data_IF_326107362731
#
_entry.id   IF_326107362731
#
_cell.length_a   1.000
_cell.length_b   1.000
_cell.length_c   1.000
_cell.angle_alpha   90.00
_cell.angle_beta   90.00
_cell.angle_gamma   90.00
#
_symmetry.space_group_name_H-M   'P 1'
#
loop_
_entity.id
_entity.type
_entity.pdbx_description
1 polymer ?
#
# COMPACT_ATOMS: atom_id res chain seq x y z
N UNK A 1 28.81 11.97 12.40
CA UNK A 1 29.56 12.40 13.98
C UNK A 1 30.92 12.12 14.26
N UNK A 2 31.71 12.60 14.00
CA UNK A 2 32.96 12.73 13.98
C UNK A 2 33.95 11.95 15.59
N UNK A 3 34.57 10.88 15.90
CA UNK A 3 34.97 10.87 17.13
C UNK A 3 35.74 11.19 17.89
N UNK A 4 35.56 11.38 19.10
CA UNK A 4 36.49 11.74 19.91
C UNK A 4 37.96 11.64 19.50
N UNK A 5 38.57 10.43 19.46
CA UNK A 5 39.79 9.99 19.14
C UNK A 5 40.14 10.88 17.71
N UNK A 6 39.57 11.01 16.59
CA UNK A 6 39.35 11.64 15.28
C UNK A 6 39.58 13.29 15.36
N UNK A 7 38.85 13.53 16.48
CA UNK A 7 38.85 15.20 16.92
C UNK A 7 39.95 15.62 17.37
N UNK A 8 40.85 14.39 18.38
CA UNK A 8 42.30 14.92 19.08
C UNK A 8 43.41 14.50 18.18
N UNK A 9 43.28 13.88 16.82
CA UNK A 9 44.67 13.46 15.81
C UNK A 9 43.71 15.26 15.33
N UNK A 10 42.69 15.90 15.02
CA UNK A 10 42.75 16.76 14.32
C UNK A 10 43.52 17.75 14.51
N UNK A 11 43.70 18.23 16.17
CA UNK A 11 44.06 19.10 16.56
C UNK A 11 45.67 18.91 17.04
N UNK A 12 45.53 17.60 17.08
CA UNK A 12 47.20 17.32 16.84
C UNK A 12 48.38 17.55 16.10
N UNK A 13 47.61 17.23 14.53
CA UNK A 13 48.00 17.63 13.58
C UNK A 13 48.25 18.89 13.03
N UNK A 14 49.61 19.41 13.21
CA UNK A 14 50.61 20.50 13.11
C UNK A 14 50.59 21.26 11.41
N UNK A 15 49.64 20.54 11.02
CA UNK A 15 50.21 21.06 9.14
C UNK A 15 48.89 21.53 9.09
N UNK A 16 48.51 23.22 8.83
CA UNK A 16 47.38 23.59 8.37
C UNK A 16 46.66 22.62 6.85
N UNK A 17 47.99 22.36 6.29
CA UNK A 17 46.88 21.47 4.37
C UNK A 17 46.62 20.21 5.15
N UNK A 18 47.57 19.53 5.65
CA UNK A 18 47.35 17.92 5.92
C UNK A 18 45.25 18.40 6.85
N UNK A 19 45.66 19.08 7.92
CA UNK A 19 44.40 19.10 8.69
C UNK A 19 42.75 19.35 7.97
N UNK A 20 43.01 20.53 7.23
CA UNK A 20 42.50 20.77 5.85
C UNK A 20 41.98 19.57 5.18
N UNK A 21 42.59 18.81 4.84
CA UNK A 21 42.80 17.44 4.15
C UNK A 21 41.75 16.47 4.60
N UNK A 22 42.00 16.31 5.86
CA UNK A 22 41.61 15.50 6.81
C UNK A 22 39.97 16.36 6.99
N UNK A 23 39.60 17.53 7.36
CA UNK A 23 38.02 18.07 7.69
C UNK A 23 37.47 17.81 6.15
N UNK A 24 38.74 18.12 5.14
CA UNK A 24 37.71 17.24 3.89
C UNK A 24 37.14 16.38 3.44
N UNK A 25 37.82 15.03 4.14
CA UNK A 25 37.66 14.08 4.00
C UNK A 25 36.49 13.25 4.87
N UNK A 26 36.21 14.45 6.45
CA UNK A 26 34.81 13.85 6.61
C UNK A 26 33.87 14.13 6.59
N UNK A 27 33.83 15.75 6.22
CA UNK A 27 33.16 16.59 5.20
C UNK A 27 32.76 15.39 4.07
N UNK A 28 33.49 15.20 3.04
CA UNK A 28 32.87 13.91 2.05
C UNK A 28 31.76 13.10 2.88
N UNK A 29 32.66 11.94 3.99
CA UNK A 29 31.69 11.08 4.52
C UNK A 29 30.35 11.45 4.88
N UNK A 30 30.33 12.74 5.48
CA UNK A 30 29.26 13.23 6.40
C UNK A 30 27.92 13.15 4.84
N UNK A 31 28.71 13.92 4.10
CA UNK A 31 27.98 14.59 2.83
C UNK A 31 26.86 13.29 2.32
N UNK A 32 27.84 11.93 1.96
CA UNK A 32 27.56 11.21 1.49
C UNK A 32 26.55 10.27 2.37
N UNK A 33 26.38 10.36 3.83
CA UNK A 33 25.35 9.55 5.00
C UNK A 33 24.61 10.72 4.14
N UNK A 34 24.14 11.88 4.40
CA UNK A 34 23.00 13.32 4.22
C UNK A 34 22.27 12.22 2.97
N UNK A 35 23.19 11.99 1.91
CA UNK A 35 22.52 12.22 0.63
C UNK A 35 21.91 10.36 0.52
N UNK A 36 22.26 9.59 1.27
CA UNK A 36 21.76 8.58 1.62
C UNK A 36 20.73 8.52 2.48
N UNK A 37 20.53 9.47 3.07
CA UNK A 37 19.15 9.91 4.22
C UNK A 37 18.04 10.16 3.35
N UNK A 38 18.40 11.37 2.68
CA UNK A 38 17.22 12.14 1.89
C UNK A 38 16.80 11.14 0.81
N UNK A 39 17.66 10.24 0.22
CA UNK A 39 17.15 9.53 -0.73
C UNK A 39 15.74 8.18 0.18
N UNK A 40 16.40 7.72 1.07
CA UNK A 40 15.56 6.96 2.03
C UNK A 40 14.30 7.59 2.50
N UNK A 41 14.19 9.00 3.26
CA UNK A 41 13.20 9.84 2.53
C UNK A 41 12.34 10.42 2.11
N UNK A 42 12.97 9.87 1.26
CA UNK A 42 11.99 10.62 -0.49
C UNK A 42 11.36 9.68 -0.81
N UNK A 43 11.66 8.49 -0.65
CA UNK A 43 11.05 7.25 -0.91
C UNK A 43 9.67 6.67 -0.08
N UNK A 44 10.11 6.86 1.43
CA UNK A 44 8.59 6.17 2.08
C UNK A 44 8.41 7.74 2.27
N UNK A 45 8.30 8.83 1.70
CA UNK A 45 7.36 9.60 1.71
C UNK A 45 6.63 9.43 0.81
N UNK A 46 6.87 9.12 -0.76
CA UNK A 46 6.46 8.88 -2.02
C UNK A 46 5.68 7.39 -1.41
N UNK A 47 5.92 6.51 -1.09
CA UNK A 47 5.30 5.32 -0.46
C UNK A 47 4.41 5.83 0.04
N UNK A 48 4.21 6.50 1.38
CA UNK A 48 2.94 6.88 2.24
C UNK A 48 1.98 7.37 1.21
N UNK A 49 2.22 8.72 0.43
CA UNK A 49 1.49 9.41 -0.38
C UNK A 49 0.59 8.34 -1.14
N UNK A 50 1.65 7.27 -1.76
CA UNK A 50 0.61 6.21 -2.28
C UNK A 50 -0.57 5.81 -1.24
N UNK A 51 0.30 4.67 -0.89
CA UNK A 51 -0.48 4.33 0.78
C UNK A 51 -2.01 5.13 0.89
N UNK A 52 -1.72 6.23 1.48
CA UNK A 52 -2.48 6.98 2.01
C UNK A 52 -3.68 7.74 0.65
N UNK A 53 -2.87 7.67 -0.85
CA UNK A 53 -4.15 7.86 -1.98
C UNK A 53 -4.99 6.68 -1.88
N UNK A 54 -4.15 5.27 -2.40
CA UNK A 54 -5.38 4.22 -1.73
C UNK A 54 -6.46 3.65 -1.13
N UNK A 55 -6.12 4.14 0.34
CA UNK A 55 -6.66 4.21 1.01
C UNK A 55 -8.01 4.86 1.02
N UNK A 56 -7.66 6.15 0.77
CA UNK A 56 -8.94 7.09 0.61
C UNK A 56 -9.50 6.56 -0.60
N UNK A 57 -8.85 6.39 -1.64
CA UNK A 57 -9.32 5.74 -3.04
C UNK A 57 -10.67 4.26 -2.59
N UNK A 58 -10.02 3.81 -1.82
CA UNK A 58 -10.84 2.51 -1.50
C UNK A 58 -12.49 2.83 -0.46
N UNK A 59 -11.91 3.68 0.18
CA UNK A 59 -12.70 4.78 0.93
C UNK A 59 -14.19 4.74 0.50
N UNK A 60 -13.65 5.83 -0.80
CA UNK A 60 -14.66 6.38 -1.53
C UNK A 60 -15.27 5.45 -2.28
N UNK A 61 -14.97 4.24 -2.63
CA UNK A 61 -14.82 3.23 -3.63
C UNK A 61 -16.46 2.61 -2.57
N UNK A 62 -16.06 2.18 -1.48
CA UNK A 62 -16.87 2.01 -0.08
C UNK A 62 -18.22 2.88 -0.17
N UNK A 63 -17.95 3.99 -0.04
CA UNK A 63 -18.94 5.21 0.14
C UNK A 63 -20.00 5.01 -1.29
N UNK A 64 -19.27 5.05 -2.24
CA UNK A 64 -19.89 5.07 -3.44
C UNK A 64 -21.22 3.63 -3.56
N UNK A 65 -20.24 2.69 -3.35
CA UNK A 65 -21.05 1.08 -3.17
C UNK A 65 -22.18 1.53 -2.23
N UNK A 66 -22.10 2.00 -1.42
CA UNK A 66 -23.47 1.80 -0.15
C UNK A 66 -24.42 3.02 -0.47
N UNK A 67 -24.06 4.23 -1.57
CA UNK A 67 -25.02 5.24 -2.04
C UNK A 67 -25.61 4.94 -3.14
N UNK A 68 -24.85 3.76 -3.86
CA UNK A 68 -25.55 3.18 -4.94
C UNK A 68 -26.22 1.89 -4.49
N UNK A 69 -26.43 1.10 -3.49
CA UNK A 69 -27.39 0.05 -2.69
C UNK A 69 -26.76 -0.90 -3.06
N UNK A 70 -25.48 -1.08 -4.02
CA UNK A 70 -24.70 -2.66 -4.23
C UNK A 70 -23.99 -2.88 -3.12
N UNK A 71 -23.99 -2.37 -1.76
CA UNK A 71 -23.10 -2.58 -0.65
C UNK A 71 -23.74 -3.52 -0.01
N UNK A 72 -25.19 -3.95 -0.34
CA UNK A 72 -25.66 -5.49 -0.02
C UNK A 72 -26.47 -6.57 -0.54
N UNK A 73 -26.86 -5.48 -1.44
CA UNK A 73 -28.30 -6.37 -2.10
C UNK A 73 -27.39 -7.07 -3.68
N UNK A 74 -26.91 -6.40 -4.35
CA UNK A 74 -26.09 -7.43 -5.21
C UNK A 74 -25.91 -8.98 -4.87
N UNK A 75 -25.42 -8.72 -4.07
CA UNK A 75 -25.09 -10.71 -3.29
C UNK A 75 -25.80 -11.17 -2.43
N UNK A 76 -27.00 -10.34 -1.88
CA UNK A 76 -28.08 -11.17 -1.22
C UNK A 76 -29.16 -10.96 -1.95
N UNK A 77 -29.21 -10.71 -3.67
CA UNK A 77 -29.98 -11.24 -4.30
C UNK A 77 -29.89 -12.62 -5.16
N UNK A 78 -28.72 -12.52 -5.27
CA UNK A 78 -28.00 -14.24 -5.85
C UNK A 78 -28.38 -15.27 -4.84
N UNK A 79 -27.86 -14.76 -3.31
CA UNK A 79 -28.30 -15.81 -2.63
C UNK A 79 -29.50 -16.07 -1.64
N UNK A 80 -30.32 -14.66 -1.88
CA UNK A 80 -31.66 -15.11 -1.91
C UNK A 80 -32.51 -15.61 -3.12
N UNK A 81 -32.12 -15.99 -3.94
CA UNK A 81 -32.73 -16.73 -4.99
C UNK A 81 -32.19 -18.06 -4.96
N UNK A 82 -31.05 -18.07 -4.56
CA UNK A 82 -30.03 -19.63 -4.30
C UNK A 82 -30.96 -20.29 -2.96
N UNK A 83 -31.42 -19.61 -2.22
CA UNK A 83 -32.07 -19.85 -0.99
C UNK A 83 -33.67 -20.08 -1.34
N UNK A 84 -34.01 -19.42 -2.26
CA UNK A 84 -35.69 -19.56 -2.74
C UNK A 84 -35.36 -20.83 -3.65
N UNK A 85 -34.47 -21.20 -4.34
CA UNK A 85 -34.50 -22.25 -4.92
C UNK A 85 -34.13 -23.86 -4.04
N UNK A 86 -33.52 -23.55 -3.07
CA UNK A 86 -33.16 -24.74 -1.96
C UNK A 86 -34.93 -24.85 -1.06
N UNK A 87 -35.46 -23.60 -0.77
CA UNK A 87 -36.64 -24.02 -0.12
C UNK A 87 -38.02 -24.44 -1.16
N UNK A 88 -37.76 -24.25 -2.55
CA UNK A 88 -39.17 -24.42 -3.28
C UNK A 88 -39.13 -26.28 -3.49
N UNK A 89 -40.07 -26.79 -3.58
CA UNK A 89 -39.93 -27.92 -3.59
C UNK A 89 -39.98 -27.69 -5.26
N UNK A 90 -38.56 -27.76 -6.37
CA UNK A 90 -38.88 -27.95 -7.46
C UNK A 90 -38.73 -29.47 -8.27
N UNK A 91 -39.28 -29.77 -9.48
CA UNK A 91 -39.16 -30.68 -10.30
C UNK A 91 -37.21 -30.96 -10.56
N UNK A 92 -36.87 -32.29 -10.30
CA UNK A 92 -35.29 -32.09 -11.19
C UNK A 92 -34.71 -31.40 -12.43
N UNK A 93 -35.80 -31.66 -13.12
CA UNK A 93 -35.17 -30.35 -14.32
C UNK A 93 -34.98 -29.21 -14.38
N UNK A 94 -36.41 -28.74 -12.88
CA UNK A 94 -36.60 -27.20 -12.80
C UNK A 94 -35.49 -26.78 -11.96
N UNK A 95 -34.88 -27.77 -11.27
CA UNK A 95 -33.80 -27.52 -9.97
C UNK A 95 -32.76 -27.34 -10.96
N UNK A 96 -32.43 -28.04 -12.11
CA UNK A 96 -31.05 -28.37 -12.71
C UNK A 96 -31.00 -26.51 -13.76
N UNK A 97 -32.33 -26.23 -14.38
CA UNK A 97 -32.40 -25.21 -14.62
C UNK A 97 -32.10 -24.56 -14.02
N UNK A 98 -32.91 -23.91 -12.51
CA UNK A 98 -32.91 -22.86 -11.75
C UNK A 98 -31.26 -22.55 -11.41
N UNK A 99 -30.34 -23.54 -11.12
CA UNK A 99 -29.33 -23.78 -10.78
C UNK A 99 -28.03 -22.90 -11.58
N UNK A 100 -28.51 -23.47 -13.40
CA UNK A 100 -27.69 -23.12 -14.43
C UNK A 100 -27.89 -21.99 -14.66
N UNK A 101 -28.99 -21.29 -14.65
CA UNK A 101 -29.16 -19.82 -14.18
C UNK A 101 -28.26 -18.83 -13.50
N UNK A 102 -29.19 -19.83 -12.25
CA UNK A 102 -28.16 -19.17 -11.23
C UNK A 102 -26.65 -18.45 -11.36
N UNK A 103 -26.01 -19.61 -11.88
CA UNK A 103 -24.76 -19.15 -12.11
C UNK A 103 -24.46 -18.79 -12.93
N UNK A 104 -25.36 -18.40 -14.24
CA UNK A 104 -25.10 -17.47 -14.93
C UNK A 104 -25.09 -15.53 -14.66
N UNK A 105 -25.78 -15.84 -13.97
CA UNK A 105 -26.39 -14.11 -13.22
C UNK A 105 -25.32 -14.31 -12.02
N UNK A 106 -24.55 -14.62 -11.40
CA UNK A 106 -23.32 -14.54 -10.64
C UNK A 106 -21.80 -14.40 -11.56
N UNK A 107 -21.81 -14.53 -12.98
CA UNK A 107 -20.77 -14.32 -13.79
C UNK A 107 -21.08 -13.23 -14.95
N UNK A 108 -22.66 -12.71 -14.65
CA UNK A 108 -22.85 -11.63 -15.51
C UNK A 108 -22.89 -10.59 -14.95
N UNK A 109 -22.40 -10.58 -13.46
CA UNK A 109 -22.11 -9.11 -12.82
C UNK A 109 -20.83 -8.93 -12.54
N UNK A 110 -20.02 -7.67 -13.01
CA UNK A 110 -19.26 -6.58 -12.75
C UNK A 110 -19.06 -6.33 -11.51
#
# INVERSE_FOLDING_TARGET
AIKIPEKQEMLATLSVKERLEKAMGFMEAEISVLQVEKRIRSRVKRQMEKTQREYYLNEQMKAIQKELGEGEDGRDEAAEIEARIKKTKLSKEAREKSEAELKKLRTMSP
#
